data_IF_127032086886
#
_entry.id   IF_127032086886
#
_cell.length_a   1.000
_cell.length_b   1.000
_cell.length_c   1.000
_cell.angle_alpha   90.00
_cell.angle_beta   90.00
_cell.angle_gamma   90.00
#
_symmetry.space_group_name_H-M   'P 1'
#
loop_
_entity.id
_entity.type
_entity.pdbx_description
1 polymer ?
#
# COMPACT_ATOMS: atom_id res chain seq x y z
N UNK A 1 -30.45 12.16 -13.50
CA UNK A 1 -28.94 10.88 -13.05
C UNK A 1 -27.90 11.87 -13.87
N UNK A 2 -27.15 12.32 -13.78
CA UNK A 2 -26.09 12.63 -14.69
C UNK A 2 -25.53 11.01 -15.31
N UNK A 3 -25.40 10.99 -16.52
CA UNK A 3 -24.76 9.81 -16.90
C UNK A 3 -23.04 10.33 -16.91
N UNK A 4 -22.22 8.93 -16.24
CA UNK A 4 -21.05 8.94 -15.77
C UNK A 4 -20.30 8.64 -17.52
N UNK A 5 -19.67 9.66 -18.07
CA UNK A 5 -18.94 9.53 -19.10
C UNK A 5 -17.64 9.26 -19.11
N UNK A 6 -17.70 7.86 -19.25
CA UNK A 6 -16.27 7.07 -19.77
C UNK A 6 -15.07 7.76 -20.48
N UNK A 7 -14.12 7.84 -20.12
CA UNK A 7 -12.58 8.20 -21.14
C UNK A 7 -12.08 7.36 -20.95
N UNK A 8 -11.95 6.38 -21.72
CA UNK A 8 -10.70 5.29 -22.16
C UNK A 8 -9.17 6.19 -22.38
N UNK A 9 -8.60 6.01 -21.67
CA UNK A 9 -7.51 6.24 -21.28
C UNK A 9 -6.33 4.75 -21.91
N UNK A 10 -6.17 5.79 -23.37
CA UNK A 10 -5.54 4.36 -24.36
C UNK A 10 -3.92 5.12 -24.13
N UNK A 11 -2.97 4.39 -23.39
CA UNK A 11 -1.84 4.43 -22.97
C UNK A 11 -0.89 3.93 -23.91
N UNK A 12 -0.43 4.18 -24.61
CA UNK A 12 0.48 3.64 -26.03
C UNK A 12 1.66 2.59 -25.20
N UNK A 13 1.48 1.53 -25.93
CA UNK A 13 2.15 -0.20 -25.47
C UNK A 13 3.73 0.39 -25.05
N UNK A 14 4.62 1.79 -25.05
CA UNK A 14 5.54 1.40 -25.60
C UNK A 14 6.67 2.16 -24.05
N UNK A 15 5.68 0.99 -22.87
CA UNK A 15 6.44 1.40 -21.81
C UNK A 15 7.20 -0.15 -21.15
N UNK A 16 7.66 -0.96 -21.97
CA UNK A 16 8.59 -2.23 -21.48
C UNK A 16 9.82 -1.84 -20.91
N UNK A 17 10.71 -0.52 -21.20
CA UNK A 17 11.34 0.31 -20.55
C UNK A 17 11.36 0.40 -19.20
N UNK A 18 10.25 0.90 -18.94
CA UNK A 18 9.49 1.54 -18.14
C UNK A 18 9.50 0.06 -16.90
N UNK A 19 9.30 -1.03 -17.34
CA UNK A 19 8.49 -2.27 -16.79
C UNK A 19 9.58 -3.06 -15.35
N UNK A 20 10.77 -2.79 -15.99
CA UNK A 20 12.08 -3.59 -15.72
C UNK A 20 12.36 -2.20 -14.01
N UNK A 21 11.85 -0.88 -14.55
CA UNK A 21 12.52 -0.05 -13.30
C UNK A 21 11.48 0.03 -12.45
N UNK A 22 9.89 0.08 -12.80
CA UNK A 22 8.74 -0.67 -11.73
C UNK A 22 9.37 -1.85 -10.85
N UNK A 23 9.76 -3.19 -11.82
CA UNK A 23 9.69 -4.12 -10.82
C UNK A 23 11.50 -3.93 -10.11
N UNK A 24 11.89 -3.81 -10.15
CA UNK A 24 13.09 -2.50 -9.22
C UNK A 24 12.46 -2.25 -8.02
N UNK A 25 11.47 -1.70 -7.97
CA UNK A 25 10.47 -0.83 -7.07
C UNK A 25 9.38 -1.66 -5.92
N UNK A 26 8.59 -2.72 -6.91
CA UNK A 26 7.47 -3.08 -6.90
C UNK A 26 7.70 -4.66 -6.93
N UNK A 27 8.57 -5.09 -6.80
CA UNK A 27 8.70 -6.93 -6.76
C UNK A 27 8.15 -7.32 -5.71
N UNK A 28 7.94 -8.45 -5.95
CA UNK A 28 7.89 -9.62 -4.49
C UNK A 28 8.86 -9.03 -3.49
N UNK A 29 9.85 -9.29 -3.71
CA UNK A 29 11.26 -9.05 -2.82
C UNK A 29 11.17 -7.65 -2.22
N UNK A 30 11.00 -6.83 -2.52
CA UNK A 30 11.03 -5.57 -2.31
C UNK A 30 9.14 -5.52 -1.29
N UNK A 31 8.78 -5.52 -1.98
CA UNK A 31 7.37 -6.04 -0.68
C UNK A 31 7.54 -6.92 0.33
N UNK A 32 7.97 -8.06 0.52
CA UNK A 32 8.68 -8.37 1.33
C UNK A 32 9.40 -7.73 2.41
N UNK A 33 9.99 -6.85 2.15
CA UNK A 33 10.87 -5.92 2.59
C UNK A 33 9.96 -4.77 3.51
N UNK A 34 9.14 -4.31 2.60
CA UNK A 34 8.11 -3.20 2.99
C UNK A 34 7.73 -3.85 4.59
N UNK A 35 7.12 -4.81 3.81
CA UNK A 35 6.00 -5.81 4.85
C UNK A 35 6.70 -5.69 6.20
N UNK A 36 8.12 -6.50 6.29
CA UNK A 36 8.83 -6.83 7.44
C UNK A 36 9.60 -6.01 8.07
N UNK A 37 9.63 -4.83 7.14
CA UNK A 37 9.87 -3.36 7.51
C UNK A 37 8.75 -2.75 9.15
N UNK A 38 7.66 -2.89 8.80
CA UNK A 38 6.61 -2.32 9.11
C UNK A 38 5.99 -3.49 10.23
N UNK A 39 6.49 -4.63 10.46
CA UNK A 39 6.16 -5.34 11.37
C UNK A 39 6.58 -5.44 12.03
N UNK A 40 8.09 -5.02 12.17
CA UNK A 40 9.12 -4.83 13.42
C UNK A 40 8.88 -3.48 14.35
N UNK A 41 8.12 -2.52 13.63
CA UNK A 41 7.64 -1.31 14.40
C UNK A 41 6.36 -1.90 15.60
N UNK A 42 7.23 -1.31 17.06
CA UNK A 42 6.05 -1.67 18.04
C UNK A 42 5.20 -1.75 18.12
N UNK A 43 4.38 -0.37 17.67
CA UNK A 43 2.88 -0.37 17.13
C UNK A 43 1.70 -0.79 16.19
N UNK A 44 2.90 -1.83 15.62
CA UNK A 44 2.05 -2.34 14.26
C UNK A 44 1.46 -3.13 14.76
N UNK A 45 -0.37 -3.38 14.01
CA UNK A 45 -1.07 -4.30 14.19
C UNK A 45 -1.77 -3.92 12.57
N UNK A 46 -2.19 -5.77 12.33
CA UNK A 46 -3.14 -5.53 11.03
C UNK A 46 -4.95 -4.75 11.67
N UNK A 47 -4.87 -3.92 10.71
CA UNK A 47 -6.47 -3.02 10.86
C UNK A 47 -7.30 -3.92 10.22
N UNK A 48 -8.40 -3.87 10.31
CA UNK A 48 -9.94 -4.15 10.19
C UNK A 48 -10.15 -4.67 8.88
N UNK A 49 -10.56 -5.74 8.13
CA UNK A 49 -11.42 -5.40 7.35
C UNK A 49 -12.84 -5.55 7.47
N UNK A 50 -13.34 -4.80 7.31
CA UNK A 50 -14.94 -4.67 7.50
C UNK A 50 -16.03 -5.73 6.31
N UNK A 51 -16.55 -6.25 6.41
CA UNK A 51 -17.28 -6.45 5.09
C UNK A 51 -19.25 -5.58 5.35
N UNK A 52 -19.60 -5.45 4.84
CA UNK A 52 -20.27 -4.16 4.47
C UNK A 52 -21.51 -5.21 3.70
N UNK A 53 -21.64 -6.63 4.19
CA UNK A 53 -23.33 -6.99 3.96
C UNK A 53 -24.04 -6.38 3.16
N UNK A 54 -25.28 -5.40 4.28
CA UNK A 54 -26.20 -4.60 4.26
C UNK A 54 -26.00 -3.74 2.74
N UNK A 55 -24.77 -3.07 2.17
CA UNK A 55 -24.72 -2.54 1.34
C UNK A 55 -24.40 -3.55 0.15
N UNK A 56 -23.22 -4.59 0.01
CA UNK A 56 -23.48 -5.44 -0.85
C UNK A 56 -24.60 -5.76 -1.55
N UNK A 57 -25.59 -6.29 -0.72
CA UNK A 57 -27.22 -6.38 -0.88
C UNK A 57 -27.76 -5.48 -1.75
N UNK A 58 -27.87 -3.98 -0.97
CA UNK A 58 -28.46 -2.99 -1.94
C UNK A 58 -27.69 -2.22 -3.29
N UNK A 59 -26.49 -2.57 -3.28
CA UNK A 59 -26.35 -2.99 -4.72
C UNK A 59 -26.15 -3.90 -5.17
N UNK A 60 -26.70 -5.03 -4.92
CA UNK A 60 -26.52 -6.02 -5.61
C UNK A 60 -25.68 -6.64 -6.46
N UNK A 61 -25.00 -6.86 -5.63
CA UNK A 61 -23.00 -6.78 -6.01
C UNK A 61 -22.41 -8.06 -4.81
N UNK A 62 -21.28 -8.92 -5.24
CA UNK A 62 -21.12 -9.98 -4.30
C UNK A 62 -20.52 -10.03 -2.75
N UNK A 63 -19.78 -9.08 -2.46
CA UNK A 63 -19.84 -7.99 -1.40
C UNK A 63 -19.10 -6.75 -1.55
N UNK A 64 -19.58 -6.08 -0.27
CA UNK A 64 -18.41 -5.10 -0.38
C UNK A 64 -17.65 -5.22 0.84
N UNK A 65 -16.29 -4.56 0.57
CA UNK A 65 -15.67 -4.66 2.30
C UNK A 65 -14.49 -3.68 1.97
N UNK A 66 -14.67 -2.76 3.13
CA UNK A 66 -13.29 -1.83 3.79
C UNK A 66 -12.86 -2.21 4.04
N UNK A 67 -11.15 -2.03 3.82
CA UNK A 67 -10.25 -2.23 5.18
C UNK A 67 -9.81 -0.56 5.76
N UNK A 68 -10.20 -0.75 7.02
CA UNK A 68 -10.15 0.20 8.01
C UNK A 68 -9.26 0.73 8.61
N UNK A 69 -8.28 1.48 7.77
CA UNK A 69 -7.28 2.33 8.21
C UNK A 69 -7.20 3.31 9.56
N UNK A 70 -8.02 3.50 9.92
CA UNK A 70 -8.16 4.76 10.65
C UNK A 70 -7.78 3.83 12.10
N UNK A 71 -7.39 2.55 11.93
CA UNK A 71 -6.79 1.85 13.50
C UNK A 71 -5.27 2.21 13.21
N UNK A 72 -4.66 2.38 11.75
CA UNK A 72 -3.50 2.54 11.25
C UNK A 72 -2.77 3.33 12.94
N UNK A 73 -1.27 2.75 13.28
CA UNK A 73 -0.90 3.80 14.55
C UNK A 73 -1.60 4.34 15.38
N UNK A 74 -2.78 4.96 15.26
CA UNK A 74 -3.62 5.62 16.24
C UNK A 74 -3.40 6.68 15.39
N UNK A 75 -3.13 6.93 14.08
CA UNK A 75 -2.59 7.74 13.47
C UNK A 75 -3.81 8.13 12.74
N UNK A 76 -5.13 7.16 11.93
CA UNK A 76 -6.21 7.54 11.74
C UNK A 76 -5.77 7.36 9.94
N UNK A 77 -4.52 6.82 9.50
CA UNK A 77 -4.49 7.08 8.15
C UNK A 77 -3.44 6.07 7.82
N UNK A 78 -3.33 5.77 6.40
CA UNK A 78 -2.59 4.36 5.67
C UNK A 78 -1.57 5.04 5.68
N UNK A 79 -1.50 6.72 5.05
CA UNK A 79 0.01 7.13 4.59
C UNK A 79 1.39 6.84 5.38
N UNK A 80 0.96 6.89 6.61
CA UNK A 80 2.03 6.42 7.90
C UNK A 80 3.11 5.49 7.27
N UNK A 81 2.34 4.64 6.40
CA UNK A 81 3.24 3.42 6.27
C UNK A 81 3.89 3.72 4.83
N UNK A 82 3.70 4.43 3.69
CA UNK A 82 4.47 5.02 2.46
C UNK A 82 5.71 5.91 3.16
N UNK A 83 5.34 6.78 3.78
CA UNK A 83 6.20 7.81 4.76
C UNK A 83 7.37 6.95 5.41
N UNK A 84 6.91 6.59 6.17
CA UNK A 84 7.55 5.64 7.07
C UNK A 84 8.74 4.55 6.63
N UNK A 85 8.31 4.42 5.64
CA UNK A 85 9.38 3.15 4.58
C UNK A 85 10.22 4.24 3.55
N UNK A 86 9.88 5.20 3.40
CA UNK A 86 10.51 5.72 1.98
C UNK A 86 11.66 6.65 3.41
N UNK A 87 11.37 7.30 4.54
CA UNK A 87 12.13 7.50 4.80
C UNK A 87 13.72 6.36 5.77
N UNK A 88 12.78 5.71 6.16
CA UNK A 88 13.57 4.26 6.51
C UNK A 88 14.69 3.97 5.65
N UNK A 89 14.36 3.63 4.24
CA UNK A 89 15.15 3.42 3.24
C UNK A 89 16.22 4.47 2.61
N UNK A 90 15.75 6.12 3.29
CA UNK A 90 16.57 6.68 2.85
C UNK A 90 18.08 6.60 3.62
N UNK A 91 17.39 7.20 5.15
CA UNK A 91 18.08 6.39 6.33
C UNK A 91 19.01 5.31 6.38
N UNK A 92 18.65 4.10 5.85
CA UNK A 92 19.95 2.78 5.58
C UNK A 92 20.43 2.90 4.83
N UNK A 93 20.16 4.03 3.50
CA UNK A 93 21.43 3.97 2.83
C UNK A 93 22.55 5.16 2.57
N UNK A 94 22.12 5.98 3.42
CA UNK A 94 23.04 7.33 3.78
C UNK A 94 24.12 6.32 4.84
N UNK A 95 23.81 5.61 5.36
CA UNK A 95 24.29 4.54 6.18
C UNK A 95 25.26 3.20 6.01
N UNK A 96 25.33 3.03 4.58
CA UNK A 96 25.51 1.95 4.14
C UNK A 96 24.60 0.95 5.06
N UNK A 97 23.49 0.69 5.15
CA UNK A 97 22.85 -0.60 5.84
C UNK A 97 21.68 -0.89 5.35
N UNK A 98 20.96 -2.46 5.40
CA UNK A 98 20.12 -2.77 5.03
C UNK A 98 19.07 -2.47 6.07
N UNK A 99 17.85 -2.37 5.42
CA UNK A 99 16.75 -1.50 6.04
C UNK A 99 16.07 -2.85 6.88
N UNK A 100 16.51 -3.71 6.67
CA UNK A 100 16.17 -4.75 7.73
C UNK A 100 16.97 -4.98 9.12
N UNK A 101 18.14 -4.32 8.68
CA UNK A 101 19.24 -4.28 9.89
C UNK A 101 18.65 -2.85 10.81
N UNK A 102 17.90 -2.19 10.40
CA UNK A 102 17.50 -1.14 11.12
C UNK A 102 16.34 -1.17 12.44
N UNK A 103 16.90 -1.31 13.82
CA UNK A 103 15.87 -1.10 14.83
C UNK A 103 15.10 -0.05 15.52
N UNK A 104 14.11 0.10 16.12
CA UNK A 104 13.55 1.18 16.63
C UNK A 104 13.58 0.91 18.00
#
# INVERSE_FOLDING_TARGET
>A
MEQIKWTLNSVPKNHRQKAEEVKAVMSVEETKKARAFHRSVPQYNETPLQALDKLAKQLGVGGVYVKDESFRFGLNSFKALGGAYAIARYVAKQLNKDILSMTW
#
